data_IF_285912119565
#
_entry.id   IF_285912119565
#
_cell.length_a   1.000
_cell.length_b   1.000
_cell.length_c   1.000
_cell.angle_alpha   90.00
_cell.angle_beta   90.00
_cell.angle_gamma   90.00
#
_symmetry.space_group_name_H-M   'P 1'
#
loop_
_entity.id
_entity.type
_entity.pdbx_description
1 polymer ?
#
# COMPACT_ATOMS: atom_id res chain seq x y z
N UNK A 1 7.65 20.94 -25.28
CA UNK A 1 8.80 21.02 -24.75
C UNK A 1 8.86 19.94 -23.89
N UNK A 2 10.60 19.97 -23.74
CA UNK A 2 10.98 18.67 -22.65
C UNK A 2 11.03 19.11 -21.52
N UNK A 3 10.63 18.28 -21.07
CA UNK A 3 10.68 18.82 -19.39
C UNK A 3 11.16 17.38 -18.90
N UNK A 4 12.41 17.76 -17.73
CA UNK A 4 13.36 16.49 -17.14
C UNK A 4 12.70 16.67 -15.60
N UNK A 5 12.43 15.20 -14.86
CA UNK A 5 12.20 14.89 -13.92
C UNK A 5 12.77 14.28 -12.83
N UNK A 6 13.95 14.39 -12.01
CA UNK A 6 14.43 13.27 -11.69
C UNK A 6 14.07 12.97 -10.19
N UNK A 7 13.46 11.76 -9.74
CA UNK A 7 13.20 11.59 -8.45
C UNK A 7 14.33 11.20 -7.53
N UNK A 8 14.55 11.86 -6.53
CA UNK A 8 15.29 11.13 -5.61
C UNK A 8 15.14 11.15 -4.02
N UNK A 9 15.55 10.22 -3.20
CA UNK A 9 14.97 10.05 -2.03
C UNK A 9 16.59 10.79 -0.97
N UNK A 10 15.79 11.88 -0.23
CA UNK A 10 16.82 12.30 0.50
C UNK A 10 16.57 12.33 1.84
N UNK A 11 17.35 12.22 2.52
CA UNK A 11 17.30 12.06 4.20
C UNK A 11 17.40 13.70 4.35
N UNK A 12 16.48 14.56 5.08
CA UNK A 12 16.61 15.86 5.51
C UNK A 12 15.94 15.76 6.87
N UNK A 13 16.22 17.18 7.26
CA UNK A 13 15.82 17.11 8.62
C UNK A 13 13.96 18.20 8.67
N UNK A 14 13.22 17.08 9.66
CA UNK A 14 11.70 18.09 9.32
C UNK A 14 11.67 18.75 10.78
N UNK A 15 12.85 18.83 11.71
CA UNK A 15 12.66 19.62 13.01
C UNK A 15 14.33 19.09 13.09
N UNK A 16 14.48 20.23 14.22
CA UNK A 16 15.52 20.24 14.62
C UNK A 16 16.25 18.39 15.42
N UNK A 17 15.32 17.98 15.49
CA UNK A 17 15.60 16.33 16.48
C UNK A 17 14.90 15.09 15.55
N UNK A 18 14.16 15.31 14.52
CA UNK A 18 13.56 14.69 13.65
C UNK A 18 14.05 14.61 11.96
N UNK A 19 14.67 13.56 11.67
CA UNK A 19 15.11 13.55 10.17
C UNK A 19 14.18 12.42 9.87
N UNK A 20 13.65 13.02 8.19
CA UNK A 20 12.52 12.13 7.26
C UNK A 20 13.40 11.79 6.31
N UNK A 21 12.78 10.43 5.51
CA UNK A 21 13.42 10.08 4.24
C UNK A 21 12.10 10.83 3.20
N UNK A 22 12.75 11.97 2.73
CA UNK A 22 12.15 12.78 1.27
C UNK A 22 12.05 12.07 0.15
N UNK A 23 11.23 11.94 -0.53
CA UNK A 23 10.97 11.82 -1.89
C UNK A 23 10.69 12.90 -2.25
N UNK A 24 11.85 13.35 -3.30
CA UNK A 24 11.84 14.72 -4.22
C UNK A 24 11.46 14.41 -5.24
N UNK A 25 11.18 15.25 -6.29
CA UNK A 25 11.47 15.88 -7.74
C UNK A 25 13.10 16.62 -7.82
N UNK A 26 14.01 16.55 -8.34
CA UNK A 26 14.87 17.34 -8.62
C UNK A 26 15.96 17.37 -7.21
N UNK A 27 15.91 16.25 -6.08
CA UNK A 27 16.29 16.49 -5.12
C UNK A 27 15.68 17.81 -4.07
N UNK A 28 14.68 18.55 -3.79
CA UNK A 28 13.93 19.35 -3.35
C UNK A 28 12.20 19.40 -3.21
N UNK A 29 11.94 19.49 -2.00
CA UNK A 29 10.56 19.86 -1.66
C UNK A 29 10.08 21.19 -1.45
N UNK A 30 9.59 21.94 -1.85
CA UNK A 30 8.39 21.29 -3.16
C UNK A 30 9.72 20.81 -4.38
N UNK A 31 9.14 19.97 -5.12
CA UNK A 31 9.90 19.84 -6.63
C UNK A 31 9.82 20.83 -7.63
N UNK A 32 10.60 21.20 -8.65
CA UNK A 32 10.72 22.20 -9.55
C UNK A 32 9.51 22.45 -9.90
N UNK A 33 9.14 23.77 -10.53
CA UNK A 33 8.10 24.90 -10.70
C UNK A 33 8.16 24.69 -12.31
N UNK A 34 6.89 23.90 -13.05
CA UNK A 34 7.08 24.03 -14.62
C UNK A 34 5.94 24.50 -14.93
N UNK A 35 6.46 25.47 -16.06
CA UNK A 35 5.98 26.33 -16.84
C UNK A 35 5.49 25.96 -17.99
N UNK A 36 4.51 26.42 -18.74
CA UNK A 36 4.21 26.22 -20.20
C UNK A 36 2.77 26.82 -20.69
N UNK A 37 2.27 26.84 -22.12
CA UNK A 37 1.74 27.82 -22.54
C UNK A 37 0.69 26.92 -23.31
N UNK A 38 -0.74 27.35 -22.66
CA UNK A 38 -1.83 26.77 -23.52
C UNK A 38 -1.98 26.13 -25.21
N UNK A 39 -1.84 25.03 -24.93
CA UNK A 39 -1.65 24.32 -26.54
C UNK A 39 -0.39 23.64 -26.70
N UNK A 40 0.52 24.07 -25.36
CA UNK A 40 2.13 23.28 -25.52
C UNK A 40 1.68 21.32 -25.33
N UNK A 41 2.54 20.79 -25.93
CA UNK A 41 3.00 19.16 -25.54
C UNK A 41 3.55 19.43 -24.57
N UNK A 42 3.82 18.91 -23.76
CA UNK A 42 4.97 18.48 -22.69
C UNK A 42 5.44 17.77 -22.66
N UNK A 43 6.70 16.97 -23.07
CA UNK A 43 7.37 15.46 -22.58
C UNK A 43 8.20 15.32 -21.37
N UNK A 44 7.22 14.79 -20.62
CA UNK A 44 8.39 14.17 -19.20
C UNK A 44 8.99 13.15 -19.42
N UNK A 45 10.30 13.51 -19.15
CA UNK A 45 11.14 12.31 -19.08
C UNK A 45 11.33 12.28 -17.48
N UNK A 46 10.71 11.32 -17.15
CA UNK A 46 11.24 10.66 -15.85
C UNK A 46 11.96 9.84 -15.00
N UNK A 47 12.96 10.28 -15.00
CA UNK A 47 14.22 9.71 -14.12
C UNK A 47 14.45 9.23 -12.78
N UNK A 48 14.45 7.82 -12.37
CA UNK A 48 14.82 7.88 -10.80
C UNK A 48 15.84 7.10 -10.66
N UNK A 49 16.26 8.07 -9.47
CA UNK A 49 17.91 7.90 -9.10
C UNK A 49 18.65 6.56 -8.71
N UNK A 50 19.36 5.98 -8.91
CA UNK A 50 19.88 4.36 -9.22
C UNK A 50 19.81 4.14 -7.60
N UNK A 51 19.96 5.62 -6.93
CA UNK A 51 20.26 5.67 -5.14
C UNK A 51 18.87 5.08 -4.46
N UNK A 52 18.11 5.60 -5.19
CA UNK A 52 16.66 5.22 -4.70
C UNK A 52 16.55 3.64 -4.13
N UNK A 53 15.71 3.63 -2.96
CA UNK A 53 15.01 1.89 -2.56
C UNK A 53 13.64 2.08 -3.56
N UNK A 54 12.71 3.06 -3.53
CA UNK A 54 11.16 2.59 -4.24
C UNK A 54 11.21 2.65 -5.94
N UNK A 55 10.33 2.35 -6.40
CA UNK A 55 9.98 2.62 -7.79
C UNK A 55 9.18 4.60 -7.12
N UNK A 56 9.38 5.12 -8.48
CA UNK A 56 8.07 6.61 -8.13
C UNK A 56 7.78 6.71 -9.66
N UNK A 57 6.68 7.60 -9.46
CA UNK A 57 5.99 7.74 -11.18
C UNK A 57 5.83 9.30 -11.08
N UNK A 58 4.70 9.69 -11.83
CA UNK A 58 4.82 11.24 -11.83
C UNK A 58 3.03 11.21 -12.17
N UNK A 59 2.01 12.24 -11.35
CA UNK A 59 0.44 12.41 -11.71
C UNK A 59 0.36 14.05 -11.61
N UNK A 60 0.31 14.43 -13.09
CA UNK A 60 -0.16 15.65 -13.35
C UNK A 60 -1.94 16.26 -13.66
N UNK A 61 -2.01 16.64 -12.80
CA UNK A 61 -3.66 17.26 -12.36
C UNK A 61 -3.56 17.69 -13.44
N UNK A 62 -2.84 18.76 -14.48
CA UNK A 62 -3.22 19.14 -15.50
C UNK A 62 -3.54 18.05 -16.34
N UNK A 63 -2.96 17.10 -16.40
CA UNK A 63 -2.69 16.54 -17.64
C UNK A 63 -4.29 15.18 -18.31
N UNK A 64 -4.93 15.73 -19.04
CA UNK A 64 -5.87 14.67 -19.26
C UNK A 64 -5.34 13.12 -19.72
N UNK A 65 -5.53 12.45 -18.79
CA UNK A 65 -5.54 10.76 -19.28
C UNK A 65 -5.31 10.05 -18.27
N UNK A 66 -4.99 8.83 -18.28
CA UNK A 66 -4.93 7.94 -17.17
C UNK A 66 -4.08 8.18 -16.37
N UNK A 67 -4.55 7.90 -15.03
CA UNK A 67 -3.61 8.49 -13.64
C UNK A 67 -2.69 10.26 -13.46
N UNK A 68 -3.04 10.71 -14.96
CA UNK A 68 -2.24 11.90 -14.84
C UNK A 68 -0.82 11.88 -15.42
N UNK A 69 -0.88 10.41 -16.16
CA UNK A 69 0.54 10.32 -16.34
C UNK A 69 1.28 8.94 -15.76
N UNK A 70 0.67 9.27 -14.28
CA UNK A 70 1.58 7.75 -13.43
C UNK A 70 1.28 6.24 -13.90
N UNK A 71 0.36 6.06 -14.89
CA UNK A 71 0.34 4.56 -15.16
C UNK A 71 1.15 4.55 -16.64
N UNK A 72 1.59 5.54 -16.95
CA UNK A 72 2.95 5.11 -18.10
C UNK A 72 4.06 5.36 -16.89
N UNK A 73 4.65 5.98 -16.09
CA UNK A 73 5.94 6.46 -15.48
C UNK A 73 6.17 5.62 -14.23
N UNK A 74 5.42 4.52 -13.82
CA UNK A 74 6.24 3.30 -12.80
C UNK A 74 7.43 2.88 -13.25
N UNK A 75 8.76 3.84 -12.26
CA UNK A 75 9.77 3.79 -13.10
C UNK A 75 10.76 3.72 -11.90
N UNK A 76 11.09 2.39 -11.77
CA UNK A 76 12.30 1.95 -10.74
C UNK A 76 13.48 2.24 -10.42
N UNK A 77 14.40 2.24 -9.94
CA UNK A 77 15.41 2.98 -9.49
C UNK A 77 16.69 2.46 -10.57
N UNK A 78 17.15 3.45 -11.19
CA UNK A 78 18.10 3.47 -12.25
C UNK A 78 17.30 3.79 -13.61
N UNK A 79 16.15 3.52 -13.75
CA UNK A 79 14.98 4.16 -14.73
C UNK A 79 14.96 5.27 -15.46
N UNK A 80 14.36 5.10 -16.89
CA UNK A 80 13.74 6.29 -17.18
C UNK A 80 12.89 6.20 -17.65
N UNK A 81 11.60 6.60 -18.07
CA UNK A 81 10.26 6.60 -18.60
C UNK A 81 9.39 8.03 -18.87
N UNK A 82 9.45 7.57 -20.11
CA UNK A 82 8.91 8.98 -20.83
C UNK A 82 7.40 9.30 -21.25
N UNK A 83 6.33 10.20 -20.98
CA UNK A 83 5.53 10.37 -21.60
C UNK A 83 4.83 11.72 -22.06
N UNK A 84 3.91 12.08 -22.56
CA UNK A 84 3.40 13.34 -23.28
C UNK A 84 2.19 13.51 -23.14
N UNK A 85 1.83 15.00 -22.69
CA UNK A 85 0.63 15.20 -22.35
C UNK A 85 0.39 16.78 -23.24
N UNK A 86 -0.81 17.07 -23.87
CA UNK A 86 -1.37 18.21 -24.35
C UNK A 86 -1.81 19.64 -23.41
N UNK A 87 -1.07 20.63 -23.35
CA UNK A 87 -2.11 21.22 -22.21
C UNK A 87 -3.13 22.17 -22.58
N UNK A 88 -4.52 21.94 -22.02
CA UNK A 88 -5.98 22.19 -23.23
C UNK A 88 -6.40 22.51 -21.57
N UNK A 89 -6.05 23.39 -20.43
CA UNK A 89 -7.06 24.00 -19.77
C UNK A 89 -5.63 24.70 -18.55
N UNK A 90 -5.97 25.53 -19.36
CA UNK A 90 -4.78 27.18 -18.43
C UNK A 90 -5.28 27.31 -16.93
N UNK A 91 -4.40 27.41 -16.30
CA UNK A 91 -4.15 27.05 -14.87
C UNK A 91 -3.23 26.87 -14.11
N UNK A 92 -3.07 26.97 -12.08
CA UNK A 92 -1.94 25.93 -11.81
C UNK A 92 -2.55 24.43 -11.34
N UNK A 93 -1.48 23.92 -11.06
CA UNK A 93 -1.77 22.91 -10.93
C UNK A 93 -1.18 22.02 -10.78
N UNK A 94 -0.79 20.69 -9.08
CA UNK A 94 -0.54 20.30 -9.10
C UNK A 94 0.53 18.75 -9.57
N UNK A 95 1.26 18.61 -9.17
CA UNK A 95 2.20 17.24 -9.85
C UNK A 95 2.38 16.53 -8.62
N UNK A 96 2.49 15.22 -8.28
CA UNK A 96 2.80 14.59 -7.42
C UNK A 96 2.99 12.97 -8.00
N UNK A 97 3.95 12.01 -7.16
CA UNK A 97 4.24 11.04 -7.00
C UNK A 97 2.79 10.06 -6.78
N UNK A 98 2.68 9.23 -7.72
CA UNK A 98 1.90 8.29 -7.43
C UNK A 98 1.86 6.65 -8.18
N UNK A 99 3.31 6.97 -7.12
CA UNK A 99 3.74 5.14 -7.32
C UNK A 99 2.81 4.69 -6.08
N UNK A 100 2.14 3.58 -6.68
CA UNK A 100 1.56 2.32 -5.19
C UNK A 100 2.49 2.37 -4.06
N UNK A 101 2.64 2.95 -2.90
CA UNK A 101 3.69 2.84 -1.73
C UNK A 101 3.04 1.52 -1.22
N UNK A 102 3.73 0.83 -1.31
CA UNK A 102 3.55 -1.07 -1.01
C UNK A 102 1.96 -1.37 -0.77
N UNK A 103 1.57 -2.62 -1.08
CA UNK A 103 0.37 -3.59 -0.71
C UNK A 103 0.18 -3.38 0.99
N UNK A 104 -0.74 -3.68 1.35
CA UNK A 104 -0.74 -3.48 2.39
C UNK A 104 -0.93 -5.04 2.80
N UNK A 105 -0.39 -5.71 3.41
CA UNK A 105 -0.78 -7.20 3.79
C UNK A 105 -1.47 -7.37 4.71
N UNK A 106 -2.80 -6.94 4.50
CA UNK A 106 -3.41 -7.14 5.99
C UNK A 106 -3.71 -8.58 6.49
N UNK A 107 -3.43 -8.32 7.49
CA UNK A 107 -3.99 -9.79 8.49
C UNK A 107 -4.79 -9.64 9.85
N UNK A 108 -5.46 -10.51 10.13
CA UNK A 108 -5.78 -10.88 11.93
C UNK A 108 -5.42 -12.00 11.84
N UNK A 109 -4.28 -11.86 12.99
CA UNK A 109 -3.44 -13.00 13.24
C UNK A 109 -4.51 -14.03 14.37
N UNK A 110 -4.58 -15.15 13.79
CA UNK A 110 -5.76 -16.03 14.46
C UNK A 110 -6.84 -16.20 13.87
N UNK A 111 -7.07 -16.19 12.85
CA UNK A 111 -8.42 -15.52 11.87
C UNK A 111 -8.25 -16.18 10.42
N UNK A 112 -9.55 -16.54 10.27
CA UNK A 112 -9.61 -16.86 8.39
C UNK A 112 -10.85 -16.14 7.86
N UNK A 113 -10.38 -15.17 7.13
CA UNK A 113 -11.66 -14.55 6.27
C UNK A 113 -12.81 -15.45 5.59
N UNK A 114 -14.12 -15.18 5.94
CA UNK A 114 -15.17 -15.68 5.19
C UNK A 114 -15.07 -15.51 4.17
N UNK A 115 -15.11 -14.23 3.54
CA UNK A 115 -15.54 -13.33 2.54
C UNK A 115 -14.09 -12.13 2.42
N UNK A 116 -13.11 -11.78 1.08
CA UNK A 116 -12.65 -10.81 0.91
C UNK A 116 -13.05 -10.06 -0.58
N UNK A 117 -13.11 -8.86 -0.85
CA UNK A 117 -14.01 -8.15 -1.78
C UNK A 117 -13.01 -7.39 -2.26
N UNK A 118 -12.20 -7.43 -3.09
CA UNK A 118 -11.59 -6.42 -3.69
C UNK A 118 -12.46 -5.09 -4.62
N UNK A 119 -12.79 -3.59 -3.83
CA UNK A 119 -13.01 -3.02 -4.44
C UNK A 119 -14.71 -3.32 -4.98
N UNK A 120 -15.15 -2.94 -6.32
CA UNK A 120 -16.21 -3.76 -6.51
C UNK A 120 -16.43 -5.23 -7.27
N UNK A 121 -15.12 -6.02 -7.01
CA UNK A 121 -15.04 -7.01 -7.74
C UNK A 121 -15.67 -8.36 -6.71
N UNK A 122 -15.47 -9.74 -7.28
CA UNK A 122 -16.53 -10.42 -6.98
C UNK A 122 -15.68 -10.86 -5.66
N UNK A 123 -16.06 -11.69 -4.50
CA UNK A 123 -15.42 -11.96 -3.47
C UNK A 123 -14.45 -13.35 -3.51
N UNK A 124 -13.08 -13.40 -2.73
CA UNK A 124 -12.34 -14.36 -2.48
C UNK A 124 -13.10 -15.10 -1.02
N UNK A 125 -12.76 -16.19 -0.78
CA UNK A 125 -13.21 -16.91 0.46
C UNK A 125 -11.71 -17.78 1.04
N UNK A 126 -12.00 -17.78 2.50
CA UNK A 126 -11.17 -18.64 3.26
C UNK A 126 -9.49 -18.00 3.22
N UNK A 127 -9.55 -16.57 2.23
CA UNK A 127 -8.29 -15.66 2.77
C UNK A 127 -7.86 -15.53 4.23
N UNK A 128 -6.35 -15.67 4.30
CA UNK A 128 -5.64 -15.24 5.76
C UNK A 128 -5.23 -13.91 5.75
N UNK A 129 -4.32 -13.71 4.91
CA UNK A 129 -3.76 -12.40 4.56
C UNK A 129 -3.81 -11.70 2.96
N UNK A 130 -4.46 -10.34 2.61
CA UNK A 130 -4.40 -10.11 1.57
C UNK A 130 -3.83 -8.82 1.50
N UNK A 131 -2.96 -9.20 0.08
CA UNK A 131 -2.27 -7.98 -0.45
C UNK A 131 -3.65 -6.81 -0.87
N UNK A 132 -3.75 -6.00 0.12
CA UNK A 132 -4.31 -4.47 -0.61
C UNK A 132 -3.42 -3.72 -1.22
N UNK A 133 -3.67 -3.17 -2.32
CA UNK A 133 -2.60 -2.55 -3.20
C UNK A 133 -2.86 -0.57 -2.68
N UNK A 134 -2.13 0.20 -3.06
CA UNK A 134 -2.40 1.30 -2.61
C UNK A 134 -3.22 2.14 -3.47
N UNK A 135 -4.37 3.07 -3.20
CA UNK A 135 -4.80 3.63 -3.73
C UNK A 135 -6.20 2.41 -4.31
N UNK A 136 -6.30 1.15 -3.63
CA UNK A 136 -7.26 0.46 -4.10
C UNK A 136 -7.99 0.36 -2.36
N UNK A 137 -9.32 -0.16 -2.34
CA UNK A 137 -9.97 -0.85 -0.81
C UNK A 137 -10.60 -2.41 -1.13
N UNK A 138 -10.74 -2.72 0.13
CA UNK A 138 -11.25 -4.40 0.30
C UNK A 138 -11.99 -4.29 1.18
N UNK A 139 -12.86 -5.15 1.10
CA UNK A 139 -13.84 -5.27 2.14
C UNK A 139 -13.62 -6.51 2.78
N UNK A 140 -13.50 -7.27 4.05
CA UNK A 140 -13.36 -7.99 4.64
C UNK A 140 -14.56 -8.43 5.76
N UNK A 141 -14.90 -9.60 5.10
CA UNK A 141 -16.06 -10.39 6.06
C UNK A 141 -15.77 -11.69 6.60
N UNK A 142 -15.74 -11.67 8.25
CA UNK A 142 -15.55 -12.83 9.04
C UNK A 142 -16.70 -12.75 10.08
N UNK A 143 -16.67 -14.22 10.71
CA UNK A 143 -17.35 -14.08 12.27
C UNK A 143 -16.14 -14.88 13.16
N UNK A 144 -16.13 -13.79 14.27
CA UNK A 144 -14.91 -14.21 15.01
C UNK A 144 -15.70 -15.89 15.93
N UNK A 145 -14.89 -16.68 16.25
CA UNK A 145 -15.20 -18.02 16.61
C UNK A 145 -15.08 -17.77 18.02
N UNK A 146 -13.84 -17.19 18.70
CA UNK A 146 -13.15 -17.54 19.76
C UNK A 146 -13.01 -16.12 20.59
N UNK A 147 -13.03 -15.84 21.74
CA UNK A 147 -12.89 -14.85 22.49
C UNK A 147 -11.56 -14.56 22.93
N UNK A 148 -11.17 -13.42 22.75
CA UNK A 148 -9.80 -12.99 23.24
C UNK A 148 -9.54 -11.76 22.36
N UNK A 149 -7.88 -11.78 22.71
CA UNK A 149 -7.22 -10.59 21.63
C UNK A 149 -6.81 -10.92 20.38
N UNK A 150 -6.89 -10.42 19.39
CA UNK A 150 -6.37 -10.44 17.86
C UNK A 150 -5.75 -9.14 17.60
N UNK A 151 -4.45 -9.49 17.22
CA UNK A 151 -3.34 -8.90 16.26
C UNK A 151 -4.21 -8.25 14.72
N UNK A 152 -4.45 -7.11 14.54
CA UNK A 152 -4.85 -6.60 13.24
C UNK A 152 -3.50 -6.01 13.14
N UNK A 153 -3.04 -6.14 11.47
CA UNK A 153 -1.46 -6.19 11.63
C UNK A 153 -0.99 -5.67 10.04
N UNK A 154 0.02 -5.05 9.40
CA UNK A 154 0.54 -5.52 8.47
C UNK A 154 1.71 -6.57 8.52
N UNK A 155 1.30 -7.55 7.52
CA UNK A 155 2.17 -8.60 7.79
C UNK A 155 3.29 -8.73 6.96
N UNK A 156 3.96 -7.46 6.74
CA UNK A 156 5.41 -7.02 6.46
C UNK A 156 5.74 -6.85 8.11
N UNK A 157 5.96 -7.22 8.39
CA UNK A 157 6.10 -6.94 10.43
C UNK A 157 7.18 -6.24 10.78
N UNK A 158 8.04 -5.76 9.70
CA UNK A 158 8.68 -4.39 10.19
C UNK A 158 8.19 -3.16 10.16
N UNK A 159 6.55 -3.23 9.54
CA UNK A 159 5.59 -2.27 9.76
C UNK A 159 5.10 -2.00 11.12
N UNK A 160 4.58 -3.14 11.49
CA UNK A 160 4.32 -3.64 12.53
C UNK A 160 4.84 -2.67 13.75
N UNK A 161 6.07 -2.97 13.59
CA UNK A 161 6.89 -2.14 14.61
C UNK A 161 6.91 -0.22 14.68
N UNK A 162 6.35 0.09 13.09
CA UNK A 162 6.21 1.38 12.76
C UNK A 162 5.06 1.92 13.23
N UNK A 163 3.79 1.17 13.87
CA UNK A 163 2.85 1.63 13.76
C UNK A 163 1.41 1.34 13.03
N UNK A 164 1.78 0.17 11.96
CA UNK A 164 0.71 -0.43 11.32
C UNK A 164 0.49 -1.97 12.32
N UNK A 165 -0.18 -1.85 13.36
CA UNK A 165 -0.48 -2.68 13.87
C UNK A 165 -2.14 -1.99 15.06
N UNK A 166 -2.80 -3.06 15.41
CA UNK A 166 -4.14 -3.10 16.18
C UNK A 166 -4.63 -3.93 16.75
N UNK A 167 -5.40 -3.90 17.77
CA UNK A 167 -6.01 -5.19 18.81
C UNK A 167 -7.86 -5.39 18.85
N UNK A 168 -8.48 -5.98 18.57
CA UNK A 168 -9.46 -6.60 18.18
C UNK A 168 -9.49 -7.47 19.34
N UNK A 169 -10.46 -6.92 20.55
CA UNK A 169 -11.09 -7.31 21.63
C UNK A 169 -12.40 -8.16 21.52
N UNK A 170 -12.36 -9.42 21.06
CA UNK A 170 -13.70 -10.11 21.29
C UNK A 170 -13.97 -10.59 22.24
N UNK A 171 -15.06 -10.12 22.87
CA UNK A 171 -15.93 -10.61 24.21
C UNK A 171 -17.05 -12.37 23.97
N UNK A 172 -16.92 -13.19 24.89
CA UNK A 172 -17.62 -14.58 24.65
C UNK A 172 -17.13 -15.19 25.04
N UNK A 173 -17.20 -16.81 25.03
CA UNK A 173 -16.92 -18.09 25.32
C UNK A 173 -15.28 -18.01 24.61
N UNK A 174 -14.64 -18.78 25.48
CA UNK A 174 -13.50 -19.22 24.84
C UNK A 174 -13.64 -20.67 24.41
N UNK A 175 -13.84 -20.61 23.47
CA UNK A 175 -14.13 -22.39 22.73
C UNK A 175 -13.20 -22.94 22.88
N UNK A 176 -12.92 -23.80 23.99
CA UNK A 176 -11.78 -24.25 24.51
C UNK A 176 -11.69 -25.66 23.06
N UNK A 177 -12.57 -26.17 22.70
CA UNK A 177 -12.37 -27.30 21.92
C UNK A 177 -11.75 -26.56 20.49
N UNK A 178 -11.76 -25.37 20.05
CA UNK A 178 -11.07 -24.74 18.78
C UNK A 178 -9.82 -24.58 19.04
N UNK A 179 -9.18 -23.99 20.38
CA UNK A 179 -7.66 -23.81 20.91
C UNK A 179 -7.59 -23.45 22.04
N UNK A 180 -6.73 -24.48 22.81
CA UNK A 180 -6.64 -24.62 24.43
C UNK A 180 -5.18 -24.19 24.67
N UNK A 181 -4.75 -23.97 25.62
CA UNK A 181 -3.26 -23.52 26.37
C UNK A 181 -2.91 -25.23 27.08
N UNK A 182 -2.05 -25.07 26.63
CA UNK A 182 -1.57 -27.15 26.81
C UNK A 182 -1.50 -28.08 26.13
N UNK A 183 -1.44 -29.65 26.38
CA UNK A 183 -2.07 -30.87 25.45
C UNK A 183 -3.23 -30.63 25.22
N UNK A 184 -3.20 -31.39 23.68
CA UNK A 184 -4.81 -32.16 23.15
C UNK A 184 -5.25 -32.62 24.57
N UNK A 185 -6.10 -32.69 25.35
CA UNK A 185 -7.65 -33.08 25.47
C UNK A 185 -7.23 -34.65 24.89
N UNK A 186 -6.83 -35.49 25.63
CA UNK A 186 -6.46 -37.16 25.32
C UNK A 186 -7.80 -37.68 24.81
N UNK A 187 -8.15 -38.43 23.40
CA UNK A 187 -9.69 -38.84 23.56
C UNK A 187 -9.30 -39.51 24.47
N UNK A 188 -10.78 -40.06 24.77
CA UNK A 188 -11.52 -40.85 25.71
C UNK A 188 -10.83 -42.43 25.07
N UNK A 189 -10.11 -43.04 25.65
CA UNK A 189 -9.71 -44.12 25.11
C UNK A 189 -10.97 -45.62 25.42
N UNK A 190 -12.26 -45.57 24.55
CA UNK A 190 -13.30 -46.18 24.98
C UNK A 190 -14.06 -45.70 23.78
N UNK A 191 -13.81 -46.76 22.19
CA UNK A 191 -14.56 -48.04 21.42
C UNK A 191 -13.45 -48.84 20.58
N UNK A 192 -13.25 -50.16 21.74
CA UNK A 192 -13.27 -51.03 20.99
C UNK A 192 -14.53 -51.97 20.95
N UNK A 193 -14.96 -52.15 20.18
CA UNK A 193 -16.13 -53.65 20.48
C UNK A 193 -17.27 -53.29 20.09
N UNK A 194 -17.64 -54.06 18.73
CA UNK A 194 -18.78 -54.72 18.11
C UNK A 194 -19.68 -53.77 17.08
N UNK A 195 -19.72 -53.62 15.89
CA UNK A 195 -19.78 -55.12 15.19
C UNK A 195 -18.75 -56.03 13.83
#
# INVERSE_FOLDING_TARGET
>A
MRVELTTIEVKGKLDEKTSYQFWTFGGKVPGPFIRARLGDTLEIHLRNDATSILAHSVDFHGALGPGGGSQFTQTFPGEEKVFSFKTTIPGLFVYHCATPSIASSFHIVGEIFDSVRMGGGRPMKEEQTVLVAPGNAATFELQMKHAGHFNLIDHALSRVERGLNGVLVVDGPEEDDLMHAGPAAREPKGRRGRE
#
